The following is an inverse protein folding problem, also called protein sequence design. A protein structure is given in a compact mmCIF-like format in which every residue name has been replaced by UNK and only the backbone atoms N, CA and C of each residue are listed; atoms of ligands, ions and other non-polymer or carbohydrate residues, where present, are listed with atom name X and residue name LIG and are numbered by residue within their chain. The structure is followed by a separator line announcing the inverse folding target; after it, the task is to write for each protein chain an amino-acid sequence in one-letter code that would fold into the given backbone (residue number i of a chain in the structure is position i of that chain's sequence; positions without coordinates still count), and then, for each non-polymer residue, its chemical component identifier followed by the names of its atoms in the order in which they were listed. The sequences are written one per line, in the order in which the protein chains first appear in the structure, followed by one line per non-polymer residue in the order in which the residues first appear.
data_IF_497419014347
#
_entry.id   IF_497419014347
#
_cell.length_a   1.000
_cell.length_b   1.000
_cell.length_c   1.000
_cell.angle_alpha   90.00
_cell.angle_beta   90.00
_cell.angle_gamma   90.00
#
_symmetry.space_group_name_H-M   'P 1'
#
loop_
_entity.id
_entity.type
_entity.pdbx_description
1 polymer ?
#
# COMPACT_ATOMS: atom_id res chain seq x y z
N UNK A 1 2.40 9.78 -9.72
CA UNK A 1 2.07 8.33 -9.33
C UNK A 1 3.23 7.49 -10.26
N UNK A 2 4.13 6.71 -8.95
CA UNK A 2 5.36 6.65 -10.37
C UNK A 2 5.04 5.12 -11.17
N UNK A 3 5.36 5.15 -12.18
CA UNK A 3 5.54 3.76 -12.65
C UNK A 3 6.60 2.87 -12.32
N UNK A 4 6.17 1.56 -12.54
CA UNK A 4 6.80 -0.04 -12.02
C UNK A 4 7.02 -1.09 -12.98
N UNK A 5 7.90 -2.17 -12.93
CA UNK A 5 8.02 -3.17 -13.63
C UNK A 5 7.91 -4.40 -13.13
N UNK A 6 7.22 -4.93 -13.66
CA UNK A 6 6.62 -6.14 -13.19
C UNK A 6 7.10 -7.78 -13.91
N UNK A 7 7.29 -8.64 -13.49
CA UNK A 7 7.39 -9.95 -14.37
C UNK A 7 5.87 -11.10 -13.96
N UNK A 8 5.02 -10.58 -13.10
CA UNK A 8 3.70 -10.79 -12.45
C UNK A 8 2.49 -10.36 -13.09
N UNK A 9 2.43 -9.74 -13.86
CA UNK A 9 1.35 -9.05 -14.35
C UNK A 9 0.45 -10.28 -15.30
N UNK A 10 -0.83 -10.66 -15.12
CA UNK A 10 -1.54 -11.61 -15.97
C UNK A 10 -1.67 -10.80 -17.21
N UNK A 11 -1.59 -9.77 -17.74
CA UNK A 11 -2.06 -9.00 -19.06
C UNK A 11 -0.49 -9.27 -19.81
N UNK A 12 0.33 -9.42 -19.46
CA UNK A 12 1.71 -9.81 -20.13
C UNK A 12 2.33 -10.89 -20.13
N UNK A 13 2.95 -11.83 -21.19
CA UNK A 13 3.79 -12.98 -21.09
C UNK A 13 5.16 -12.65 -20.48
N UNK A 14 5.59 -11.60 -20.42
CA UNK A 14 7.05 -11.58 -19.89
C UNK A 14 6.92 -10.42 -18.62
N UNK A 15 7.46 -9.10 -19.05
CA UNK A 15 7.76 -7.75 -18.18
C UNK A 15 6.87 -6.94 -18.46
N UNK A 16 6.16 -6.63 -17.65
CA UNK A 16 5.33 -5.56 -17.90
C UNK A 16 5.65 -4.14 -17.09
N UNK A 17 5.35 -3.13 -17.81
CA UNK A 17 5.95 -1.39 -17.29
C UNK A 17 3.81 -1.19 -16.57
N UNK A 18 4.16 -0.74 -15.38
CA UNK A 18 2.64 -0.74 -15.05
C UNK A 18 2.67 0.72 -14.33
N UNK A 19 1.58 1.33 -14.15
CA UNK A 19 1.10 2.27 -13.07
C UNK A 19 1.03 1.48 -11.72
N UNK A 20 0.74 2.72 -10.52
CA UNK A 20 0.37 2.30 -9.25
C UNK A 20 -0.64 1.48 -8.89
N UNK A 21 -1.49 1.56 -9.67
CA UNK A 21 -2.86 1.07 -9.90
C UNK A 21 -3.12 -0.28 -10.40
N UNK A 22 -1.94 -0.79 -11.10
CA UNK A 22 -1.44 -1.94 -11.91
C UNK A 22 -2.22 -1.88 -13.36
N UNK A 23 -2.82 -0.77 -13.76
CA UNK A 23 -2.55 -0.59 -15.30
C UNK A 23 -1.34 -0.88 -15.94
N UNK A 24 -0.88 -1.71 -16.82
CA UNK A 24 -0.37 -2.00 -17.59
C UNK A 24 -0.52 -0.60 -19.34
N UNK A 25 0.70 -0.51 -18.97
CA UNK A 25 0.99 1.19 -20.15
C UNK A 25 1.87 0.13 -21.34
N UNK A 26 2.66 -0.80 -20.87
CA UNK A 26 3.51 -1.54 -21.90
C UNK A 26 3.96 -3.43 -21.44
N UNK A 27 4.03 -4.12 -22.71
CA UNK A 27 4.65 -5.61 -22.45
C UNK A 27 5.43 -5.71 -23.07
N UNK A 28 6.61 -5.91 -22.54
CA UNK A 28 7.88 -6.68 -23.14
C UNK A 28 8.65 -8.21 -22.50
N UNK A 29 9.76 -8.48 -23.75
CA UNK A 29 10.13 -9.46 -23.48
C UNK A 29 10.98 -10.03 -22.53
N UNK A 30 11.80 -8.53 -22.42
CA UNK A 30 13.00 -8.68 -21.80
C UNK A 30 12.56 -7.80 -20.07
N UNK A 31 13.50 -7.77 -19.35
CA UNK A 31 13.49 -6.73 -18.07
C UNK A 31 13.89 -5.38 -18.53
N UNK A 32 14.99 -5.56 -19.01
CA UNK A 32 15.45 -4.48 -20.07
C UNK A 32 14.74 -3.25 -20.70
N UNK A 33 13.87 -3.90 -21.42
CA UNK A 33 13.03 -3.12 -21.77
C UNK A 33 11.77 -2.46 -21.39
N UNK A 34 11.39 -3.41 -20.62
CA UNK A 34 10.35 -2.86 -19.42
C UNK A 34 10.96 -1.20 -18.64
N UNK A 35 12.74 -1.77 -18.26
CA UNK A 35 13.09 -1.04 -17.37
C UNK A 35 13.11 0.78 -18.21
N UNK A 36 13.75 0.41 -19.43
CA UNK A 36 14.07 1.40 -20.72
C UNK A 36 12.81 1.87 -20.26
N UNK A 37 11.24 1.87 -21.13
CA UNK A 37 9.80 2.15 -21.04
C UNK A 37 9.77 2.99 -19.52
N UNK A 38 9.87 2.67 -18.43
CA UNK A 38 9.71 3.28 -17.32
C UNK A 38 10.32 4.16 -16.39
N UNK A 39 11.75 4.04 -16.95
CA UNK A 39 12.62 5.40 -17.16
C UNK A 39 11.99 6.57 -18.25
N UNK A 40 11.54 6.16 -19.40
CA UNK A 40 11.09 6.98 -19.87
C UNK A 40 9.90 7.90 -19.94
N UNK A 41 8.37 7.19 -19.71
CA UNK A 41 7.54 7.84 -19.03
C UNK A 41 7.60 8.55 -17.68
N UNK A 42 8.50 8.03 -16.52
CA UNK A 42 9.06 8.97 -15.70
C UNK A 42 9.82 10.01 -15.84
N UNK A 43 10.42 9.62 -16.58
CA UNK A 43 11.24 11.65 -16.57
C UNK A 43 10.38 12.30 -17.76
N UNK A 44 9.60 11.72 -18.39
CA UNK A 44 8.47 12.45 -19.12
C UNK A 44 7.55 13.19 -18.41
N UNK A 45 7.27 12.84 -17.30
CA UNK A 45 6.73 13.30 -16.54
C UNK A 45 6.83 13.59 -15.27
N UNK A 46 8.53 14.10 -15.03
CA UNK A 46 9.11 14.64 -13.93
C UNK A 46 9.23 14.03 -12.85
N UNK A 47 8.84 12.52 -12.67
CA UNK A 47 9.02 11.63 -11.32
C UNK A 47 10.26 11.27 -11.91
N UNK A 48 10.16 10.56 -9.85
CA UNK A 48 11.24 9.42 -10.53
C UNK A 48 10.71 7.93 -10.37
N UNK A 49 11.42 6.99 -11.19
CA UNK A 49 11.08 5.28 -11.78
C UNK A 49 10.53 4.37 -10.34
N UNK A 50 9.70 3.81 -10.51
CA UNK A 50 9.37 3.47 -8.78
C UNK A 50 9.99 1.71 -8.28
N UNK A 51 10.86 1.44 -9.97
CA UNK A 51 11.62 0.21 -9.57
C UNK A 51 10.29 -1.05 -9.87
N UNK A 52 11.84 -2.27 -9.32
CA UNK A 52 10.71 -3.38 -9.76
C UNK A 52 9.59 -3.57 -8.78
N UNK A 53 8.42 -4.03 -9.02
CA UNK A 53 7.29 -4.27 -8.10
C UNK A 53 6.70 -6.10 -8.75
N UNK A 54 7.29 -6.64 -7.19
CA UNK A 54 6.88 -8.07 -7.34
C UNK A 54 5.44 -8.69 -6.58
N UNK A 55 4.32 -7.96 -6.47
CA UNK A 55 3.44 -8.25 -5.88
C UNK A 55 3.11 -9.43 -5.95
N UNK A 56 2.81 -10.34 -5.22
CA UNK A 56 2.05 -11.33 -4.86
C UNK A 56 0.71 -10.66 -4.50
N UNK A 57 0.08 -10.01 -4.85
CA UNK A 57 -1.23 -8.82 -5.47
C UNK A 57 -2.27 -9.94 -3.99
N UNK A 58 -1.70 -11.23 -3.66
CA UNK A 58 -2.79 -12.07 -2.69
C UNK A 58 -2.67 -11.88 -1.58
N UNK A 59 -1.20 -11.70 -1.29
CA UNK A 59 -0.92 -11.51 0.25
C UNK A 59 -0.63 -10.08 0.99
N UNK A 60 -1.40 -9.87 2.18
CA UNK A 60 -1.75 -8.30 2.51
C UNK A 60 -0.78 -8.06 3.52
N UNK A 61 -0.47 -7.06 3.87
CA UNK A 61 0.37 -6.43 4.77
C UNK A 61 -0.91 -5.14 5.35
N UNK A 62 -1.49 -5.51 6.44
CA UNK A 62 -2.72 -3.98 6.71
C UNK A 62 -1.42 -2.96 7.59
N UNK A 63 -1.56 -1.81 7.54
CA UNK A 63 -0.67 -0.95 8.36
C UNK A 63 -1.61 0.28 8.31
N UNK A 64 -1.36 1.22 9.95
CA UNK A 64 -1.97 2.37 10.15
C UNK A 64 -1.54 3.51 9.75
N UNK A 65 -1.66 4.32 10.33
CA UNK A 65 -1.63 5.86 10.04
C UNK A 65 -1.10 6.36 11.19
N UNK A 66 -1.75 6.46 12.33
CA UNK A 66 -1.34 7.58 13.17
C UNK A 66 -0.47 7.13 14.51
N UNK A 67 0.64 7.63 14.57
CA UNK A 67 1.72 7.11 15.01
C UNK A 67 2.65 5.84 14.82
N UNK A 68 2.36 5.11 13.60
CA UNK A 68 2.69 4.64 12.53
C UNK A 68 3.32 4.69 11.34
N UNK A 69 2.71 5.71 10.41
CA UNK A 69 3.47 6.17 9.10
C UNK A 69 3.56 7.45 9.40
N UNK A 70 2.56 8.35 10.03
CA UNK A 70 2.34 10.01 10.03
C UNK A 70 2.23 10.07 11.86
N UNK A 71 3.01 11.21 12.30
CA UNK A 71 2.87 11.85 13.50
C UNK A 71 3.04 13.52 13.58
N UNK A 72 2.25 13.99 13.77
CA UNK A 72 2.16 15.64 14.17
C UNK A 72 2.00 16.19 12.65
N UNK A 73 1.12 15.26 11.87
CA UNK A 73 1.04 15.76 10.45
C UNK A 73 2.44 15.47 9.35
N UNK A 74 3.14 14.56 9.92
CA UNK A 74 4.50 13.78 9.06
C UNK A 74 4.95 12.65 8.67
N UNK A 75 5.73 12.28 7.80
CA UNK A 75 5.91 10.99 7.86
C UNK A 75 6.72 10.54 9.10
N UNK A 76 6.39 9.39 9.48
CA UNK A 76 7.74 8.76 9.99
C UNK A 76 8.53 7.86 9.22
N UNK A 77 9.79 9.03 9.00
CA UNK A 77 10.15 8.16 7.36
C UNK A 77 11.23 6.51 7.74
N UNK A 78 11.39 6.32 8.53
CA UNK A 78 11.68 5.10 8.99
C UNK A 78 11.08 4.05 8.70
N UNK A 79 9.49 3.96 9.09
CA UNK A 79 8.54 2.96 9.54
C UNK A 79 7.45 4.16 7.43
N UNK A 80 7.75 4.64 7.00
CA UNK A 80 7.27 4.99 5.55
C UNK A 80 8.30 4.02 4.77
N UNK A 81 9.47 4.13 4.96
CA UNK A 81 10.52 3.51 3.76
C UNK A 81 10.89 1.78 4.42
N UNK A 82 10.22 1.06 5.63
CA UNK A 82 9.80 -0.09 5.81
C UNK A 82 8.59 -0.68 4.99
N UNK A 83 7.92 0.30 5.16
CA UNK A 83 6.83 0.18 4.40
C UNK A 83 6.58 -0.32 2.61
N UNK A 84 7.39 1.34 2.32
CA UNK A 84 7.36 1.02 1.06
C UNK A 84 8.22 -0.19 0.41
N UNK A 85 9.31 -0.40 1.19
CA UNK A 85 9.69 -1.79 0.58
C UNK A 85 8.78 -3.25 0.58
N UNK A 86 8.28 -3.52 1.92
CA UNK A 86 6.76 -4.11 1.40
C UNK A 86 5.72 -4.23 0.42
N UNK A 87 5.60 -2.78 -0.22
CA UNK A 87 5.09 -2.72 -1.26
C UNK A 87 5.97 -3.21 -2.51
N UNK A 88 7.23 -3.40 -2.43
CA UNK A 88 7.58 -4.06 -3.76
C UNK A 88 6.89 -5.56 -4.09
N UNK A 89 6.48 -6.18 -2.62
CA UNK A 89 6.21 -8.08 -2.44
C UNK A 89 4.90 -8.28 -2.22
N UNK A 90 4.01 -7.14 -1.45
CA UNK A 90 2.62 -7.30 -0.77
C UNK A 90 1.86 -6.55 -0.81
N UNK A 91 0.93 -6.45 -1.02
CA UNK A 91 -0.34 -5.24 -0.94
C UNK A 91 -0.72 -4.81 0.24
N UNK A 92 -0.52 -3.43 0.19
CA UNK A 92 -0.56 -3.07 1.33
C UNK A 92 -1.87 -2.07 1.53
N UNK A 93 -2.55 -2.80 2.33
CA UNK A 93 -3.59 -2.52 3.17
C UNK A 93 -3.61 -0.60 4.16
N UNK A 94 -4.05 -0.05 3.94
CA UNK A 94 -4.49 0.83 5.02
C UNK A 94 -6.12 0.77 6.01
N UNK A 95 -5.48 0.82 7.11
CA UNK A 95 -7.10 0.48 7.73
C UNK A 95 -6.55 1.48 9.18
N UNK A 96 -7.17 2.26 8.78
CA UNK A 96 -7.14 3.90 9.98
C UNK A 96 -8.34 3.47 10.83
N UNK A 97 -8.82 4.22 11.98
CA UNK A 97 -9.56 4.87 12.85
C UNK A 97 -10.03 5.94 12.34
N UNK A 98 -9.51 6.88 11.32
CA UNK A 98 -10.05 8.28 11.15
C UNK A 98 -10.95 8.17 10.58
N UNK A 99 -11.84 9.17 10.50
CA UNK A 99 -13.38 9.45 10.17
C UNK A 99 -12.78 9.26 8.37
N UNK A 100 -14.30 8.85 7.63
CA UNK A 100 -14.32 9.33 6.08
C UNK A 100 -14.32 10.55 5.85
N UNK A 101 -14.36 11.79 6.14
CA UNK A 101 -14.44 13.47 6.31
C UNK A 101 -13.13 13.40 6.44
N UNK A 102 -12.04 12.71 7.03
CA UNK A 102 -10.59 13.02 6.87
C UNK A 102 -9.90 12.70 5.80
N UNK A 103 -10.64 12.08 4.60
CA UNK A 103 -10.28 11.04 3.42
C UNK A 103 -9.49 12.02 2.58
N UNK A 104 -9.59 13.57 2.62
CA UNK A 104 -9.15 14.10 1.28
C UNK A 104 -7.69 14.96 1.98
N UNK A 105 -7.74 14.86 3.68
CA UNK A 105 -6.36 15.41 3.88
C UNK A 105 -5.95 14.13 4.69
N UNK A 106 -6.58 13.19 5.03
CA UNK A 106 -5.71 11.83 4.73
C UNK A 106 -4.65 11.33 3.66
N UNK A 107 -5.42 11.47 2.90
CA UNK A 107 -5.00 11.18 1.29
C UNK A 107 -3.36 12.33 0.94
N UNK A 108 -3.90 13.33 0.94
CA UNK A 108 -2.66 14.41 1.44
C UNK A 108 -1.33 14.16 1.92
N UNK A 109 -1.62 13.77 3.43
CA UNK A 109 -0.51 13.72 4.42
C UNK A 109 0.30 12.20 3.81
N UNK A 110 -0.39 11.70 3.32
CA UNK A 110 0.38 10.23 3.44
C UNK A 110 1.14 10.56 2.01
N UNK A 111 0.41 11.11 0.60
CA UNK A 111 1.43 11.88 -0.35
C UNK A 111 2.61 12.49 -0.11
N UNK A 112 2.59 13.54 1.02
CA UNK A 112 3.34 14.22 1.26
C UNK A 112 4.51 13.51 2.09
N UNK A 113 4.37 12.60 3.06
CA UNK A 113 4.88 11.61 3.22
C UNK A 113 5.84 10.71 2.71
N UNK A 114 5.17 10.31 1.01
CA UNK A 114 5.83 9.30 0.20
C UNK A 114 5.13 7.80 0.72
N UNK A 115 4.34 7.55 0.69
CA UNK A 115 3.61 6.20 1.65
C UNK A 115 3.12 5.39 0.28
N UNK A 116 3.45 4.47 0.21
CA UNK A 116 3.54 3.70 -1.17
C UNK A 116 2.44 2.61 -0.52
N UNK A 117 0.72 2.55 -1.51
CA UNK A 117 -0.08 1.76 -0.63
C UNK A 117 -1.13 1.70 -2.24
N UNK A 118 -1.81 0.15 -1.68
CA UNK A 118 -2.88 -0.21 -3.10
C UNK A 118 -4.32 0.18 -2.33
N UNK A 119 -4.27 -0.05 -0.83
CA UNK A 119 -5.65 0.42 -0.63
C UNK A 119 -5.97 1.00 0.68
N UNK A 120 -6.86 1.85 0.87
CA UNK A 120 -7.16 2.16 2.63
C UNK A 120 -8.63 2.08 2.80
N UNK A 121 -9.07 2.21 3.98
CA UNK A 121 -10.11 2.05 4.34
C UNK A 121 -10.18 2.62 5.97
N UNK A 122 -11.60 3.92 5.81
CA UNK A 122 -11.46 4.60 6.78
C UNK A 122 -12.85 4.23 7.71
N UNK A 123 -12.59 4.50 9.18
CA UNK A 123 -13.69 4.71 10.04
C UNK A 123 -15.36 4.96 10.00
N UNK A 124 -15.82 3.99 9.15
CA UNK A 124 -17.35 4.61 8.89
C UNK A 124 -18.37 4.97 10.22
N UNK A 125 -18.02 4.60 11.51
CA UNK A 125 -18.47 4.17 12.43
C UNK A 125 -17.96 4.79 13.70
N UNK A 126 -17.09 6.00 13.70
CA UNK A 126 -16.61 6.61 15.00
C UNK A 126 -17.24 6.41 16.68
N UNK A 127 -18.37 5.77 17.15
CA UNK A 127 -18.65 4.84 18.03
C UNK A 127 -18.47 4.02 17.92
N UNK A 128 -18.26 2.47 17.18
CA UNK A 128 -17.45 1.85 17.39
C UNK A 128 -16.21 1.97 17.77
N UNK A 129 -15.68 1.34 19.14
CA UNK A 129 -13.90 1.48 19.40
C UNK A 129 -13.00 1.43 18.27
N UNK A 130 -12.05 1.84 18.07
CA UNK A 130 -11.11 1.57 16.94
C UNK A 130 -10.51 0.64 16.57
N UNK A 131 -9.86 0.27 17.94
CA UNK A 131 -9.97 -1.84 18.05
C UNK A 131 -10.69 -2.45 17.56
N UNK A 132 -12.05 -2.18 17.94
CA UNK A 132 -13.08 -3.00 17.50
C UNK A 132 -13.40 -2.63 15.58
N UNK A 133 -13.47 -1.85 15.23
CA UNK A 133 -13.13 -1.68 13.69
C UNK A 133 -11.96 -2.55 13.05
N UNK A 134 -10.83 -2.09 13.72
CA UNK A 134 -9.96 -2.60 13.05
C UNK A 134 -9.89 -4.06 12.78
N UNK A 135 -10.37 -4.73 14.15
CA UNK A 135 -10.81 -6.22 14.01
C UNK A 135 -11.61 -6.73 13.20
N UNK A 136 -12.68 -5.80 12.89
CA UNK A 136 -13.76 -6.31 11.70
C UNK A 136 -13.23 -6.11 10.57
N UNK A 137 -12.65 -5.33 10.25
CA UNK A 137 -12.01 -4.78 8.70
C UNK A 137 -10.89 -6.02 8.56
N UNK A 138 -10.06 -6.23 9.36
CA UNK A 138 -8.77 -7.37 8.70
C UNK A 138 -9.60 -8.73 8.97
N UNK A 139 -10.84 -8.84 9.67
CA UNK A 139 -11.56 -10.33 9.46
C UNK A 139 -12.53 -10.30 7.86
N UNK A 140 -12.77 -9.14 7.64
CA UNK A 140 -13.16 -9.24 6.12
C UNK A 140 -11.91 -9.43 4.60
N UNK A 141 -11.21 -8.56 5.25
CA UNK A 141 -9.43 -9.06 4.36
C UNK A 141 -9.27 -10.49 4.93
N UNK A 142 -9.15 -10.92 5.19
CA UNK A 142 -8.82 -12.49 5.50
C UNK A 142 -9.88 -13.51 5.00
N UNK A 143 -11.52 -13.15 4.68
CA UNK A 143 -12.09 -14.00 3.85
C UNK A 143 -11.76 -13.98 2.51
N UNK A 144 -10.99 -13.18 2.19
CA UNK A 144 -10.50 -12.64 0.90
C UNK A 144 -8.92 -12.97 0.40
N UNK A 145 -8.06 -12.34 1.25
CA UNK A 145 -6.73 -12.91 1.16
C UNK A 145 -5.90 -12.99 2.41
N UNK A 146 -4.59 -13.72 2.02
CA UNK A 146 -4.10 -14.14 3.48
C UNK A 146 -3.33 -12.85 3.69
N UNK A 147 -3.21 -12.53 5.21
CA UNK A 147 -2.56 -11.63 5.76
C UNK A 147 -1.60 -11.68 6.49
N UNK A 148 -0.29 -11.47 6.04
CA UNK A 148 0.90 -11.55 6.43
C UNK A 148 1.41 -11.21 7.65
N UNK A 149 1.04 -9.94 8.45
CA UNK A 149 1.48 -9.04 8.98
C UNK A 149 0.66 -7.80 8.92
N UNK A 150 0.30 -7.07 10.54
CA UNK A 150 -0.10 -6.26 10.49
C UNK A 150 0.49 -5.35 11.97
N UNK A 151 0.63 -3.89 10.79
CA UNK A 151 1.40 -2.77 11.80
C UNK A 151 0.84 -1.79 12.51
N UNK A 152 0.60 -1.55 13.86
CA UNK A 152 0.27 -0.60 14.48
C UNK A 152 0.78 -0.53 15.59
N UNK A 153 0.88 0.60 15.98
CA UNK A 153 1.34 1.11 17.27
C UNK A 153 0.51 1.09 18.04
N UNK A 154 -0.91 1.34 18.10
CA UNK A 154 -1.80 0.82 19.33
C UNK A 154 -1.30 -0.60 19.81
N UNK A 155 -1.39 -0.71 20.86
CA UNK A 155 -1.24 -2.10 21.72
C UNK A 155 -2.82 -2.81 21.40
N UNK A 156 -4.06 -2.08 21.71
CA UNK A 156 -5.48 -2.91 21.64
C UNK A 156 -5.77 -3.10 20.38
N UNK A 157 -5.50 -2.49 19.08
CA UNK A 157 -5.13 -2.77 17.62
C UNK A 157 -4.54 -3.97 17.72
N UNK A 158 -3.15 -4.23 18.16
CA UNK A 158 -2.35 -5.23 17.83
C UNK A 158 -3.01 -6.63 18.38
N UNK A 159 -3.38 -6.51 19.66
CA UNK A 159 -4.01 -7.41 20.46
C UNK A 159 -5.70 -8.07 19.54
N UNK A 160 -6.28 -7.29 19.17
CA UNK A 160 -7.44 -7.53 17.91
C UNK A 160 -6.74 -8.40 17.00
N UNK A 161 -5.69 -7.87 16.50
CA UNK A 161 -5.29 -8.30 14.86
C UNK A 161 -4.65 -9.43 15.67
N UNK A 162 -3.68 -10.54 16.26
CA UNK A 162 -3.09 -11.38 17.02
C UNK A 162 -4.72 -12.21 17.20
N UNK A 163 -6.25 -11.94 18.02
CA UNK A 163 -6.87 -12.69 18.04
C UNK A 163 -7.20 -13.32 16.47
N UNK A 164 -6.72 -13.10 15.54
CA UNK A 164 -7.38 -13.49 14.05
C UNK A 164 -6.68 -14.64 13.85
N UNK A 165 -5.54 -15.31 14.55
CA UNK A 165 -4.45 -15.61 13.94
C UNK A 165 -3.09 -14.60 13.77
#
# INVERSE_FOLDING_TARGET
MPYFITDKSPDCSGWATIKEDGEVIGCHETKQDAVDQMVAVSLAEDMEPGGERNSDADVVIIVDIDGTLIAGGRGIQKNVDYVNELYKEFYIYIVTGRSEDEEDMTISELADAGVQYDDIEFNEDMSVPTATYKKQKAQDILEENPVKLAIDNDAAARRAYASLG
#
